data_IF_619642108514
#
_entry.id   IF_619642108514
#
_cell.length_a   1.000
_cell.length_b   1.000
_cell.length_c   1.000
_cell.angle_alpha   90.00
_cell.angle_beta   90.00
_cell.angle_gamma   90.00
#
_symmetry.space_group_name_H-M   'P 1'
#
loop_
_entity.id
_entity.type
_entity.pdbx_description
1 polymer ?
#
# COMPACT_ATOMS: atom_id res chain seq x y z
N UNK A 1 1.20 -2.00 -28.36
CA UNK A 1 0.50 -2.69 -27.52
C UNK A 1 1.81 -2.46 -26.31
N UNK A 2 0.89 -1.48 -24.98
CA UNK A 2 1.67 -1.66 -23.91
C UNK A 2 1.44 -2.63 -23.10
N UNK A 3 3.14 -3.36 -22.64
CA UNK A 3 3.05 -4.75 -22.23
C UNK A 3 2.30 -4.49 -20.28
N UNK A 4 1.99 -5.39 -20.09
CA UNK A 4 1.65 -5.53 -18.68
C UNK A 4 2.81 -4.95 -17.65
N UNK A 5 2.24 -4.07 -16.74
CA UNK A 5 3.10 -4.45 -15.46
C UNK A 5 2.88 -5.12 -14.38
N UNK A 6 1.64 -5.80 -14.54
CA UNK A 6 2.28 -7.40 -13.96
C UNK A 6 1.38 -7.87 -14.79
N UNK A 7 1.41 -9.57 -14.89
CA UNK A 7 0.78 -10.63 -15.25
C UNK A 7 0.84 -11.59 -14.36
N UNK A 8 -0.74 -12.03 -13.94
CA UNK A 8 -1.05 -13.39 -13.01
C UNK A 8 -1.38 -14.14 -13.86
N UNK A 9 -0.62 -15.40 -13.93
CA UNK A 9 -1.38 -16.53 -14.47
C UNK A 9 -1.61 -18.24 -13.28
N UNK A 10 -3.00 -18.13 -13.46
CA UNK A 10 -3.45 -19.64 -12.18
C UNK A 10 -2.97 -19.52 -10.93
N UNK A 11 -2.64 -18.11 -10.41
CA UNK A 11 -2.23 -17.79 -8.50
C UNK A 11 -2.95 -18.41 -8.16
N UNK A 12 -2.29 -19.20 -6.99
CA UNK A 12 -2.62 -19.60 -5.27
C UNK A 12 -1.65 -19.57 -4.30
N UNK A 13 -2.40 -19.24 -3.31
CA UNK A 13 -1.89 -18.99 -1.96
C UNK A 13 -2.79 -20.05 -1.05
N UNK A 14 -1.77 -21.35 -0.48
CA UNK A 14 -2.04 -22.11 0.12
C UNK A 14 -1.93 -21.62 1.86
N UNK A 15 -2.99 -21.58 2.51
CA UNK A 15 -2.05 -21.70 4.28
C UNK A 15 -2.60 -22.83 4.79
N UNK A 16 -1.34 -22.65 5.36
CA UNK A 16 -1.63 -24.87 6.32
C UNK A 16 -2.75 -23.65 7.67
N UNK A 17 -3.52 -24.10 7.86
CA UNK A 17 -4.59 -24.00 9.16
C UNK A 17 -4.27 -24.87 9.83
N UNK A 18 -3.29 -24.90 11.28
CA UNK A 18 -3.64 -26.21 12.75
C UNK A 18 -5.01 -25.66 12.61
N UNK A 19 -5.83 -26.68 12.32
CA UNK A 19 -7.46 -26.41 13.13
C UNK A 19 -7.26 -27.79 14.22
N UNK A 20 -7.72 -27.75 15.31
CA UNK A 20 -7.51 -28.99 16.31
C UNK A 20 -8.21 -30.49 16.35
N UNK A 21 -8.58 -29.99 15.01
CA UNK A 21 -9.17 -31.62 14.07
C UNK A 21 -8.62 -31.53 12.68
N UNK A 22 -7.57 -31.89 12.22
CA UNK A 22 -6.99 -31.80 10.96
C UNK A 22 -6.08 -30.77 10.72
N UNK A 23 -5.08 -30.92 9.11
CA UNK A 23 -4.31 -29.83 9.00
C UNK A 23 -5.83 -29.65 7.36
N UNK A 24 -5.86 -28.34 7.36
CA UNK A 24 -6.38 -27.98 6.01
C UNK A 24 -5.83 -26.98 5.16
N UNK A 25 -5.74 -27.12 3.75
CA UNK A 25 -5.33 -26.22 3.00
C UNK A 25 -6.05 -25.15 2.43
N UNK A 26 -6.04 -24.00 2.63
CA UNK A 26 -6.64 -22.67 1.93
C UNK A 26 -6.80 -22.26 0.95
N UNK A 27 -6.87 -22.28 -0.12
CA UNK A 27 -6.75 -21.82 -1.31
C UNK A 27 -7.09 -19.98 -1.48
N UNK A 28 -6.41 -18.97 -0.59
CA UNK A 28 -6.32 -17.99 -0.38
C UNK A 28 -6.90 -16.86 -2.18
N UNK A 29 -6.91 -17.50 -3.31
CA UNK A 29 -6.98 -16.02 -4.16
C UNK A 29 -8.09 -16.86 -5.12
N UNK A 30 -9.27 -15.94 -5.22
CA UNK A 30 -10.50 -16.12 -6.08
C UNK A 30 -9.94 -15.90 -7.45
N UNK A 31 -11.20 -15.48 -8.31
CA UNK A 31 -10.56 -15.06 -9.61
C UNK A 31 -9.79 -13.59 -10.04
N UNK A 32 -8.76 -13.69 -10.07
CA UNK A 32 -8.11 -12.30 -10.23
C UNK A 32 -7.78 -12.12 -12.17
N UNK A 33 -8.07 -10.83 -12.41
CA UNK A 33 -7.61 -10.80 -14.10
C UNK A 33 -6.04 -10.97 -14.13
N UNK A 34 -6.17 -11.37 -15.34
CA UNK A 34 -4.55 -12.04 -15.43
C UNK A 34 -3.88 -11.00 -15.56
N UNK A 35 -3.39 -9.90 -15.97
CA UNK A 35 -3.07 -8.52 -15.70
C UNK A 35 -3.47 -7.38 -15.53
N UNK A 36 -2.32 -6.20 -14.95
CA UNK A 36 -2.56 -4.77 -14.49
C UNK A 36 -1.56 -3.80 -15.78
N UNK A 37 -2.40 -3.21 -16.40
CA UNK A 37 -1.64 -1.99 -16.94
C UNK A 37 -1.23 -1.05 -16.79
N UNK A 38 -0.50 0.16 -17.47
CA UNK A 38 -0.02 1.33 -17.19
C UNK A 38 -1.40 2.24 -17.14
N UNK A 39 -1.34 3.05 -15.91
CA UNK A 39 -2.94 3.97 -16.06
C UNK A 39 -4.69 2.98 -15.78
N UNK A 40 -4.12 1.97 -15.19
CA UNK A 40 -5.21 0.76 -15.47
C UNK A 40 -5.80 0.69 -13.86
N UNK A 41 -7.17 0.69 -13.15
CA UNK A 41 -7.82 1.23 -12.20
C UNK A 41 -8.24 -0.55 -11.85
N UNK A 42 -7.81 -1.51 -10.57
CA UNK A 42 -8.23 -2.42 -10.48
C UNK A 42 -8.85 -2.45 -8.94
N UNK A 43 -10.29 -2.66 -9.07
CA UNK A 43 -11.10 -2.71 -8.11
C UNK A 43 -11.28 -4.38 -7.62
N UNK A 44 -10.82 -4.80 -6.37
CA UNK A 44 -11.10 -6.05 -6.29
C UNK A 44 -11.74 -6.41 -4.54
N UNK A 45 -12.78 -6.52 -5.38
CA UNK A 45 -14.44 -7.04 -3.97
C UNK A 45 -14.40 -8.13 -3.62
N UNK A 46 -14.68 -8.81 -2.02
CA UNK A 46 -14.48 -9.65 -1.53
C UNK A 46 -14.90 -9.60 -0.39
N UNK A 47 -15.48 -10.83 -0.06
CA UNK A 47 -15.79 -10.92 1.59
C UNK A 47 -14.81 -10.97 2.52
N UNK A 48 -14.94 -10.59 3.87
CA UNK A 48 -13.63 -11.18 4.60
C UNK A 48 -13.04 -12.56 4.63
N UNK A 49 -11.91 -12.15 4.30
CA UNK A 49 -11.16 -13.35 4.46
C UNK A 49 -11.20 -14.04 2.90
N UNK A 50 -11.94 -13.24 2.06
CA UNK A 50 -11.87 -13.73 0.42
C UNK A 50 -10.19 -13.90 -0.06
N UNK A 51 -9.44 -13.56 0.56
CA UNK A 51 -7.82 -13.44 0.29
C UNK A 51 -7.25 -11.99 -0.54
N UNK A 52 -8.17 -11.29 -0.29
CA UNK A 52 -8.13 -9.68 -0.79
C UNK A 52 -6.32 -9.22 -0.10
N UNK A 53 -6.41 -9.01 1.08
CA UNK A 53 -4.76 -8.55 1.70
C UNK A 53 -3.96 -9.68 1.11
N UNK A 54 -4.20 -11.20 1.27
CA UNK A 54 -3.20 -12.14 0.55
C UNK A 54 -2.76 -11.68 -0.46
N UNK A 55 -3.20 -11.47 -1.53
CA UNK A 55 -2.99 -10.85 -3.50
C UNK A 55 -2.62 -9.69 -3.29
N UNK A 56 -3.21 -8.60 -2.37
CA UNK A 56 -1.75 -7.76 -2.63
C UNK A 56 -0.37 -7.62 -1.94
N UNK A 57 -0.11 -8.77 -0.90
CA UNK A 57 0.90 -8.99 -0.77
C UNK A 57 1.73 -10.11 -1.58
N UNK A 58 1.12 -10.93 -2.95
CA UNK A 58 1.35 -11.34 -3.84
C UNK A 58 1.72 -10.18 -4.87
N UNK A 59 0.58 -9.29 -5.36
CA UNK A 59 1.13 -7.95 -6.20
C UNK A 59 2.20 -7.46 -5.79
N UNK A 60 2.37 -6.93 -4.18
CA UNK A 60 3.97 -6.17 -3.73
C UNK A 60 5.25 -6.76 -3.83
N UNK A 61 4.69 -8.19 -4.24
CA UNK A 61 5.73 -9.11 -4.02
C UNK A 61 6.61 -9.69 -2.85
N UNK A 62 5.87 -9.29 -1.74
CA UNK A 62 5.94 -9.90 -0.40
C UNK A 62 6.10 -11.14 -0.29
N UNK A 63 4.75 -11.53 -0.73
CA UNK A 63 4.58 -12.92 -0.79
C UNK A 63 4.74 -14.08 -2.11
N UNK A 64 5.33 -15.22 -2.51
CA UNK A 64 4.93 -15.82 -3.77
C UNK A 64 4.08 -16.77 -3.75
N UNK A 65 3.48 -16.98 -4.56
CA UNK A 65 2.42 -17.77 -4.57
C UNK A 65 3.12 -19.59 -4.54
N UNK A 66 2.00 -19.88 -4.09
CA UNK A 66 2.55 -21.57 -4.06
C UNK A 66 1.80 -22.35 -5.83
N UNK A 67 1.38 -21.88 -6.26
CA UNK A 67 0.58 -22.27 -7.61
C UNK A 67 0.22 -21.17 -8.87
N UNK A 68 0.85 -21.03 -9.83
CA UNK A 68 0.93 -20.64 -10.83
C UNK A 68 2.00 -19.22 -10.59
N UNK A 69 2.44 -18.47 -11.92
CA UNK A 69 2.91 -16.98 -11.56
C UNK A 69 2.82 -16.16 -11.74
N UNK A 70 3.51 -15.01 -11.37
CA UNK A 70 3.45 -13.71 -11.44
C UNK A 70 4.95 -13.41 -11.85
N UNK A 71 4.56 -12.55 -12.99
CA UNK A 71 5.45 -12.20 -14.06
C UNK A 71 5.09 -10.43 -13.37
N UNK A 72 6.61 -9.33 -13.03
CA UNK A 72 6.84 -8.44 -12.84
C UNK A 72 7.55 -7.70 -13.62
N UNK A 73 7.38 -6.52 -14.95
CA UNK A 73 7.83 -6.07 -15.31
C UNK A 73 9.11 -5.11 -14.30
N UNK A 74 9.90 -4.45 -14.86
CA UNK A 74 10.76 -3.51 -13.43
C UNK A 74 9.89 -2.56 -13.06
N UNK A 75 9.19 -2.32 -11.79
CA UNK A 75 8.25 -1.81 -11.82
C UNK A 75 8.46 -1.39 -10.37
N UNK A 76 7.95 -0.11 -9.52
CA UNK A 76 8.02 0.00 -7.98
C UNK A 76 6.35 -0.39 -7.50
N UNK A 77 5.69 -1.13 -6.88
CA UNK A 77 5.04 -1.62 -6.03
C UNK A 77 5.00 -0.88 -4.41
N UNK A 78 4.25 0.30 -4.77
CA UNK A 78 3.80 0.08 -3.09
C UNK A 78 2.85 0.12 -2.30
N UNK A 79 3.02 -0.75 -1.59
CA UNK A 79 1.96 -1.30 -0.25
C UNK A 79 1.63 0.10 0.12
N UNK A 80 0.55 0.61 0.22
CA UNK A 80 -0.08 2.01 0.72
C UNK A 80 -0.30 1.55 2.42
N UNK A 81 0.25 2.01 3.48
CA UNK A 81 0.24 1.99 4.66
C UNK A 81 0.18 3.84 5.19
N UNK A 82 -1.19 3.92 5.87
CA UNK A 82 -1.68 5.55 6.06
C UNK A 82 -0.37 6.16 6.82
N UNK A 83 -0.05 5.40 7.78
CA UNK A 83 0.39 5.99 9.00
C UNK A 83 1.58 5.32 9.32
N UNK A 84 2.35 5.04 8.15
CA UNK A 84 3.83 4.50 8.38
C UNK A 84 4.79 5.24 9.35
N UNK A 85 4.98 4.54 10.11
CA UNK A 85 6.68 5.38 11.09
C UNK A 85 5.56 6.43 12.20
N UNK A 86 4.53 6.71 11.62
CA UNK A 86 3.70 7.87 12.43
C UNK A 86 4.14 7.92 14.17
N UNK A 87 4.90 9.21 14.89
CA UNK A 87 4.68 9.18 16.27
C UNK A 87 3.92 10.34 16.25
N UNK A 88 3.21 10.24 17.64
CA UNK A 88 2.09 10.96 18.02
C UNK A 88 2.37 12.37 18.57
N UNK A 89 3.73 12.34 19.05
CA UNK A 89 4.44 13.36 19.79
C UNK A 89 5.36 14.01 18.75
N UNK A 90 5.37 13.77 17.39
CA UNK A 90 6.00 14.91 16.33
C UNK A 90 5.11 15.62 15.53
N UNK A 91 5.09 16.91 14.92
CA UNK A 91 4.32 17.28 14.33
C UNK A 91 4.13 16.40 13.13
N UNK A 92 3.22 16.82 12.31
CA UNK A 92 2.54 16.55 11.15
C UNK A 92 4.15 16.50 9.78
N UNK A 93 4.92 18.07 9.94
CA UNK A 93 5.74 18.06 9.17
C UNK A 93 7.05 16.71 9.49
N UNK A 94 7.02 16.97 10.98
CA UNK A 94 7.83 15.64 10.85
C UNK A 94 7.41 14.42 10.74
N UNK A 95 7.04 13.99 10.87
CA UNK A 95 5.89 12.78 10.54
C UNK A 95 5.55 12.34 9.32
N UNK A 96 5.29 13.79 8.06
CA UNK A 96 5.92 13.65 7.27
C UNK A 96 7.59 13.05 6.53
N UNK A 97 8.68 13.88 7.14
CA UNK A 97 9.67 13.29 6.54
C UNK A 97 9.90 11.81 6.98
N UNK A 98 9.46 11.16 8.57
CA UNK A 98 9.47 10.06 8.58
C UNK A 98 8.79 9.14 8.11
N UNK A 99 7.71 9.19 7.58
CA UNK A 99 7.22 8.02 6.85
C UNK A 99 7.84 8.49 5.03
N UNK A 100 8.08 10.10 4.63
CA UNK A 100 8.41 9.73 3.60
C UNK A 100 10.25 8.80 3.48
N UNK A 101 11.08 8.73 3.99
CA UNK A 101 12.28 7.80 4.55
C UNK A 101 11.92 6.82 4.69
N UNK A 102 10.77 6.34 5.51
CA UNK A 102 10.43 4.76 5.32
C UNK A 102 9.80 4.04 4.17
N UNK A 103 9.37 4.90 2.85
CA UNK A 103 8.70 4.80 1.96
C UNK A 103 9.87 4.72 0.70
N UNK A 104 11.16 5.20 1.60
CA UNK A 104 12.28 4.99 0.68
C UNK A 104 13.07 6.49 -0.20
N UNK A 105 12.41 7.36 0.09
CA UNK A 105 12.74 8.91 -0.35
C UNK A 105 14.08 9.38 0.90
N UNK A 106 14.93 9.92 -0.17
CA UNK A 106 16.05 10.46 0.50
C UNK A 106 15.09 11.92 1.48
N UNK A 107 16.36 12.13 2.62
CA UNK A 107 15.49 13.35 2.86
C UNK A 107 15.53 14.45 2.03
N UNK A 108 16.78 15.04 1.07
CA UNK A 108 16.45 16.12 0.60
C UNK A 108 15.46 16.19 -0.26
N UNK A 109 14.73 14.87 -0.81
CA UNK A 109 13.68 14.66 -1.54
C UNK A 109 12.64 15.06 -0.86
N UNK A 110 11.96 14.21 0.11
CA UNK A 110 11.30 14.66 1.28
C UNK A 110 11.14 15.84 1.81
N UNK A 111 12.08 16.49 1.82
CA UNK A 111 11.98 18.20 2.13
C UNK A 111 11.81 19.22 1.47
N UNK A 112 12.24 18.92 0.02
CA UNK A 112 11.98 19.76 -1.30
C UNK A 112 10.24 19.66 -1.64
N UNK A 113 9.44 18.48 -1.01
CA UNK A 113 8.33 18.30 -1.30
C UNK A 113 7.04 18.43 0.04
N UNK A 114 7.54 18.92 1.03
CA UNK A 114 6.65 19.40 2.28
C UNK A 114 5.90 20.30 1.94
N UNK A 115 6.26 21.10 0.87
CA UNK A 115 5.35 22.29 0.32
C UNK A 115 3.84 21.73 -0.16
N UNK A 116 4.36 20.58 -1.12
CA UNK A 116 3.23 20.06 -1.59
C UNK A 116 2.29 18.96 -0.51
N UNK A 117 2.90 18.01 0.00
CA UNK A 117 2.35 17.53 1.13
C UNK A 117 1.38 18.49 1.79
N UNK A 118 1.93 19.50 2.36
CA UNK A 118 1.19 20.61 3.12
C UNK A 118 -0.13 20.81 2.74
N UNK A 119 -0.09 21.10 0.94
CA UNK A 119 -1.12 21.86 0.44
C UNK A 119 -2.44 20.58 0.17
N UNK A 120 -1.81 19.44 -0.32
CA UNK A 120 -2.61 18.53 -0.50
C UNK A 120 -3.23 17.92 0.76
N UNK A 121 -2.46 17.92 1.64
CA UNK A 121 -3.23 17.15 2.78
C UNK A 121 -4.25 18.11 3.92
N UNK A 122 -4.55 19.56 3.41
CA UNK A 122 -5.38 21.03 3.52
C UNK A 122 -5.14 20.56 5.30
N UNK A 123 -4.41 20.76 5.78
CA UNK A 123 -3.56 20.42 7.48
C UNK A 123 -3.80 21.94 7.86
N UNK A 124 -3.03 23.03 6.87
CA UNK A 124 -3.11 24.04 7.18
C UNK A 124 -2.06 24.25 8.59
N UNK A 125 -2.21 24.95 9.75
CA UNK A 125 -1.59 25.42 10.54
C UNK A 125 -1.58 24.29 11.78
N UNK A 126 -2.41 23.23 11.50
CA UNK A 126 -2.04 21.78 11.92
C UNK A 126 -1.05 20.99 11.67
N UNK A 127 -0.56 21.02 10.25
CA UNK A 127 1.14 20.68 9.99
C UNK A 127 2.00 20.87 10.69
N UNK A 128 2.35 22.23 11.79
CA UNK A 128 2.99 22.47 12.38
C UNK A 128 3.40 21.74 13.82
N UNK A 129 1.70 21.15 14.05
CA UNK A 129 1.16 20.67 15.44
C UNK A 129 1.75 19.02 15.38
N UNK A 130 1.46 18.56 16.67
CA UNK A 130 1.80 17.04 17.18
C UNK A 130 0.66 16.07 16.46
N UNK A 131 0.86 15.02 15.86
CA UNK A 131 0.02 14.31 15.28
C UNK A 131 -1.18 13.99 16.47
N UNK A 132 -0.77 14.15 17.68
CA UNK A 132 -1.69 13.68 19.09
C UNK A 132 -3.18 14.47 18.97
N UNK A 133 -2.74 15.73 18.11
CA UNK A 133 -3.65 16.68 18.02
C UNK A 133 -4.81 16.36 16.80
N UNK A 134 -4.34 15.58 16.22
CA UNK A 134 -5.41 15.60 14.33
C UNK A 134 -6.19 14.44 14.91
N UNK A 135 -7.58 14.26 13.73
CA UNK A 135 -8.54 13.52 13.82
C UNK A 135 -8.37 12.14 12.74
N UNK A 136 -8.80 11.30 13.33
CA UNK A 136 -8.72 10.36 12.28
C UNK A 136 -8.33 10.55 10.83
N UNK A 137 -9.03 11.36 10.29
CA UNK A 137 -9.40 11.90 9.18
C UNK A 137 -7.72 13.18 8.59
N UNK A 138 -7.56 13.89 9.55
CA UNK A 138 -6.58 13.98 9.39
C UNK A 138 -5.17 13.43 9.11
N UNK A 139 -5.18 12.23 10.25
CA UNK A 139 -4.19 11.64 9.82
C UNK A 139 -3.63 10.91 8.80
N UNK A 140 -4.83 10.03 7.95
CA UNK A 140 -5.22 9.77 6.80
C UNK A 140 -5.33 10.30 5.65
N UNK A 141 -5.42 12.06 5.75
CA UNK A 141 -4.63 12.61 4.57
C UNK A 141 -3.60 12.93 4.81
N UNK A 142 -2.67 13.22 5.82
CA UNK A 142 -1.40 13.22 5.61
C UNK A 142 -0.57 12.27 4.99
N UNK A 143 -1.18 10.73 5.54
CA UNK A 143 -0.54 9.62 5.42
C UNK A 143 -0.77 9.44 3.69
N UNK A 144 -1.69 9.83 3.51
CA UNK A 144 -2.07 9.75 1.56
C UNK A 144 -0.98 10.98 0.99
N UNK A 145 -1.23 12.10 1.30
CA UNK A 145 -0.04 13.10 0.99
C UNK A 145 1.34 12.89 0.86
N UNK A 146 1.67 12.13 1.69
CA UNK A 146 3.26 11.49 1.87
C UNK A 146 3.04 10.35 0.46
N UNK A 147 2.02 9.21 1.00
CA UNK A 147 2.45 8.20 -0.22
C UNK A 147 2.67 8.78 -1.76
N UNK A 148 1.55 9.63 -2.11
CA UNK A 148 1.66 9.67 -3.10
C UNK A 148 2.40 10.39 -3.52
N UNK A 149 3.74 11.18 -3.13
CA UNK A 149 5.07 11.46 -3.42
C UNK A 149 6.02 10.40 -3.75
N UNK A 150 5.72 9.46 -3.49
CA UNK A 150 6.94 8.27 -3.63
C UNK A 150 6.57 7.93 -5.78
N UNK A 151 5.49 8.26 -6.02
CA UNK A 151 5.45 8.13 -7.49
C UNK A 151 5.61 6.39 -8.08
N UNK A 152 4.86 6.13 -7.23
CA UNK A 152 5.33 4.39 -7.64
C UNK A 152 4.23 3.81 -9.16
N UNK A 153 5.00 2.85 -9.60
CA UNK A 153 4.25 2.43 -10.80
C UNK A 153 2.94 1.75 -10.65
N UNK A 154 3.01 1.01 -9.53
CA UNK A 154 1.73 0.14 -9.00
C UNK A 154 1.10 0.68 -7.12
N UNK A 155 0.31 1.48 -7.16
CA UNK A 155 -0.31 1.61 -5.74
C UNK A 155 -1.19 0.81 -5.65
N UNK A 156 -0.72 -0.40 -4.55
CA UNK A 156 -2.12 -0.90 -3.59
C UNK A 156 -2.45 -0.36 -2.53
N UNK A 157 -3.50 -0.53 -2.63
CA UNK A 157 -4.71 0.27 -1.66
C UNK A 157 -5.41 -0.67 -0.21
N UNK A 158 -5.32 -0.93 0.15
CA UNK A 158 -6.29 -1.44 1.68
C UNK A 158 -6.81 -0.36 2.12
N UNK A 159 -8.45 -0.86 2.41
CA UNK A 159 -9.37 0.07 3.36
C UNK A 159 -8.79 1.18 3.60
N UNK A 160 -9.03 2.44 3.29
CA UNK A 160 -9.15 3.33 3.46
C UNK A 160 -10.03 3.93 3.95
N UNK A 161 -10.95 3.35 4.25
CA UNK A 161 -12.16 4.03 4.39
C UNK A 161 -12.83 2.97 6.23
#
# INVERSE_FOLDING_TARGET
MDSPLIELRNVGVAFSAQRRFGSGKFGALGVVPPHLRRGERLGVVGRNGAGTGTLRRVLAGILQPDRGTVKRAAVTCQLLSLALGFTPYLSGRDNAILSGLMLGLRRREIESRLPSIQEFSELGDFFEQPIATYSAGMVVRLGFSVAIQVEPDVLLIDEVL
#
